data_IF_966439768643
#
_entry.id   IF_966439768643
#
_cell.length_a   1.000
_cell.length_b   1.000
_cell.length_c   1.000
_cell.angle_alpha   90.00
_cell.angle_beta   90.00
_cell.angle_gamma   90.00
#
_symmetry.space_group_name_H-M   'P 1'
#
loop_
_entity.id
_entity.type
_entity.pdbx_description
1 polymer ?
#
# COMPACT_ATOMS: atom_id res chain seq x y z
N UNK A 1 -37.63 17.41 -22.57
CA UNK A 1 -36.66 16.43 -23.14
C UNK A 1 -35.48 16.98 -22.68
N UNK A 2 -34.39 15.09 -21.95
CA UNK A 2 -32.82 15.71 -21.95
C UNK A 2 -32.72 15.65 -23.20
N UNK A 3 -31.28 16.54 -22.70
CA UNK A 3 -30.56 17.33 -24.11
C UNK A 3 -29.62 15.81 -24.34
N UNK A 4 -29.89 15.93 -25.58
CA UNK A 4 -29.58 14.68 -25.97
C UNK A 4 -27.76 14.73 -26.11
N UNK A 5 -27.02 15.92 -26.08
CA UNK A 5 -25.75 15.78 -25.63
C UNK A 5 -25.22 15.40 -24.32
N UNK A 6 -26.10 15.58 -23.20
CA UNK A 6 -26.14 15.26 -21.89
C UNK A 6 -26.03 13.92 -21.95
N UNK A 7 -27.23 13.16 -22.52
CA UNK A 7 -27.23 11.99 -22.48
C UNK A 7 -25.65 11.37 -23.43
N UNK A 8 -25.56 11.64 -24.44
CA UNK A 8 -24.27 11.09 -25.13
C UNK A 8 -22.97 11.08 -24.21
N UNK A 9 -23.26 12.72 -23.47
CA UNK A 9 -21.86 12.90 -22.11
C UNK A 9 -22.16 11.68 -21.08
N UNK A 10 -23.27 11.88 -20.87
CA UNK A 10 -23.18 10.07 -19.36
C UNK A 10 -22.84 8.94 -19.88
N UNK A 11 -23.72 8.42 -21.32
CA UNK A 11 -22.99 7.39 -21.87
C UNK A 11 -21.48 7.10 -22.18
N UNK A 12 -20.52 8.47 -22.46
CA UNK A 12 -19.24 8.24 -23.14
C UNK A 12 -18.53 8.16 -21.49
N UNK A 13 -19.42 8.84 -20.46
CA UNK A 13 -18.38 8.86 -19.37
C UNK A 13 -18.63 7.47 -18.45
N UNK A 14 -19.89 6.52 -18.55
CA UNK A 14 -20.25 5.40 -18.14
C UNK A 14 -19.48 4.06 -19.21
N UNK A 15 -19.42 4.08 -19.71
CA UNK A 15 -18.63 3.48 -20.97
C UNK A 15 -16.79 3.64 -20.52
N UNK A 16 -16.25 4.68 -20.44
CA UNK A 16 -14.90 4.91 -19.81
C UNK A 16 -14.86 4.18 -18.74
N UNK A 17 -15.71 4.84 -17.19
CA UNK A 17 -15.43 3.84 -15.94
C UNK A 17 -16.21 2.67 -15.76
N UNK A 18 -17.31 2.31 -16.46
CA UNK A 18 -17.71 0.88 -16.17
C UNK A 18 -17.72 -0.18 -17.10
N UNK A 19 -17.39 0.37 -18.81
CA UNK A 19 -17.33 -0.98 -19.65
C UNK A 19 -16.00 -1.24 -19.81
N UNK A 20 -15.17 -0.02 -19.77
CA UNK A 20 -13.96 -0.25 -20.00
C UNK A 20 -12.93 -0.39 -18.69
N UNK A 21 -13.55 -0.99 -17.37
CA UNK A 21 -12.52 -1.31 -16.71
C UNK A 21 -12.03 -2.51 -17.13
N UNK A 22 -11.05 -2.81 -17.31
CA UNK A 22 -11.00 -4.32 -17.29
C UNK A 22 -11.27 -5.36 -16.34
N UNK A 23 -11.96 -5.94 -15.65
CA UNK A 23 -12.40 -6.73 -14.55
C UNK A 23 -11.46 -7.72 -14.41
N UNK A 24 -10.79 -7.94 -15.04
CA UNK A 24 -9.75 -8.92 -14.80
C UNK A 24 -8.16 -8.59 -14.03
N UNK A 25 -8.12 -7.17 -14.42
CA UNK A 25 -6.52 -6.26 -13.89
C UNK A 25 -6.26 -5.97 -12.42
N UNK A 26 -6.92 -6.13 -11.38
CA UNK A 26 -6.75 -5.19 -9.48
C UNK A 26 -6.87 -5.98 -9.06
N UNK A 27 -8.03 -6.82 -8.88
CA UNK A 27 -8.46 -7.48 -7.53
C UNK A 27 -7.83 -8.48 -7.14
N UNK A 28 -7.14 -9.46 -8.05
CA UNK A 28 -6.43 -10.79 -7.86
C UNK A 28 -5.09 -10.40 -7.09
N UNK A 29 -4.81 -8.98 -7.18
CA UNK A 29 -2.80 -8.48 -7.49
C UNK A 29 -2.53 -7.79 -6.26
N UNK A 30 -3.60 -7.05 -5.58
CA UNK A 30 -3.50 -6.40 -4.72
C UNK A 30 -2.88 -6.53 -3.37
N UNK A 31 -3.77 -7.80 -3.03
CA UNK A 31 -3.22 -8.97 -1.74
C UNK A 31 -2.47 -9.31 -1.74
N UNK A 32 -1.88 -9.78 -3.20
CA UNK A 32 -0.46 -10.77 -3.03
C UNK A 32 1.00 -9.81 -3.44
N UNK A 33 0.08 -8.51 -4.22
CA UNK A 33 1.43 -7.30 -3.93
C UNK A 33 1.49 -7.00 -2.52
N UNK A 34 0.41 -7.07 -1.89
CA UNK A 34 0.51 -6.47 -0.11
C UNK A 34 1.58 -7.65 0.94
N UNK A 35 1.04 -9.06 0.72
CA UNK A 35 2.01 -9.66 1.03
C UNK A 35 3.60 -10.08 1.11
N UNK A 36 3.88 -10.30 -0.63
CA UNK A 36 5.00 -9.55 -1.09
C UNK A 36 5.74 -8.39 -0.51
N UNK A 37 5.23 -6.89 -0.16
CA UNK A 37 5.73 -6.08 0.47
C UNK A 37 6.08 -6.25 2.15
N UNK A 38 4.81 -7.42 2.94
CA UNK A 38 4.70 -7.59 4.04
C UNK A 38 5.97 -8.76 4.63
N UNK A 39 6.97 -9.60 3.36
CA UNK A 39 7.24 -10.27 3.42
C UNK A 39 9.22 -9.90 3.32
N UNK A 40 8.73 -8.75 2.69
CA UNK A 40 10.04 -7.98 2.28
C UNK A 40 10.75 -7.29 4.21
N UNK A 41 12.06 -7.52 4.26
CA UNK A 41 12.60 -7.20 5.39
C UNK A 41 12.32 -5.29 5.57
N UNK A 42 12.40 -4.64 6.73
CA UNK A 42 12.20 -3.03 6.70
C UNK A 42 12.83 -2.65 5.99
N UNK A 43 14.75 -2.89 5.86
CA UNK A 43 15.85 -2.49 4.67
C UNK A 43 15.53 -2.11 3.80
N UNK A 44 14.93 -3.33 2.88
CA UNK A 44 14.54 -4.13 1.61
C UNK A 44 12.68 -2.56 1.59
N UNK A 45 11.91 -2.56 2.23
CA UNK A 45 10.97 -1.98 2.30
C UNK A 45 11.18 -0.07 2.52
N UNK A 46 12.70 0.24 2.99
CA UNK A 46 12.37 1.30 2.93
C UNK A 46 12.91 1.73 1.64
N UNK A 47 14.14 1.06 0.94
CA UNK A 47 14.65 1.33 -0.16
C UNK A 47 14.05 1.40 -1.27
N UNK A 48 12.47 0.67 -1.42
CA UNK A 48 11.75 0.68 -2.25
C UNK A 48 10.79 1.69 -2.23
N UNK A 49 10.60 2.12 -0.75
CA UNK A 49 9.52 3.39 -0.92
C UNK A 49 10.69 4.87 -0.65
N UNK A 50 11.69 4.84 -0.39
CA UNK A 50 12.60 5.67 -0.99
C UNK A 50 12.96 6.30 -2.35
N UNK A 51 13.21 5.12 -2.65
CA UNK A 51 12.87 4.87 -4.83
C UNK A 51 11.87 5.76 -5.06
N UNK A 52 10.21 4.90 -4.68
CA UNK A 52 9.37 5.83 -5.14
C UNK A 52 9.45 7.50 -4.80
N UNK A 53 9.55 8.16 -3.64
CA UNK A 53 9.71 9.22 -3.02
C UNK A 53 10.77 10.10 -4.51
N UNK A 54 11.60 9.60 -4.71
CA UNK A 54 12.91 9.81 -5.84
C UNK A 54 11.89 10.10 -6.49
N UNK A 55 11.20 9.45 -7.20
CA UNK A 55 10.62 9.10 -8.15
C UNK A 55 9.24 10.32 -8.84
N UNK A 56 8.56 10.32 -7.10
CA UNK A 56 7.75 11.72 -7.61
C UNK A 56 7.82 12.82 -6.90
N UNK A 57 9.12 12.70 -6.12
CA UNK A 57 10.18 13.84 -6.07
C UNK A 57 10.43 14.81 -7.81
N UNK A 58 11.03 13.92 -8.57
CA UNK A 58 11.77 14.23 -10.04
C UNK A 58 10.51 14.80 -10.67
N UNK A 59 9.15 13.92 -10.68
CA UNK A 59 7.74 14.23 -11.31
C UNK A 59 7.61 15.97 -11.05
N UNK A 60 7.09 16.02 -9.70
CA UNK A 60 6.82 17.41 -8.82
C UNK A 60 7.50 18.58 -9.65
N UNK A 61 9.06 18.36 -9.52
CA UNK A 61 10.06 19.03 -10.73
C UNK A 61 9.72 19.46 -12.11
N UNK A 62 9.17 18.36 -12.39
CA UNK A 62 8.93 18.69 -13.96
C UNK A 62 7.67 19.07 -14.01
N UNK A 63 6.82 19.11 -13.44
CA UNK A 63 5.17 19.89 -13.46
C UNK A 63 5.35 21.45 -12.99
N UNK A 64 5.52 21.38 -11.46
CA UNK A 64 6.38 22.62 -11.22
C UNK A 64 7.21 23.78 -12.59
N UNK A 65 7.84 23.19 -13.32
CA UNK A 65 8.82 23.73 -14.30
C UNK A 65 7.34 24.15 -15.69
N UNK A 66 6.42 22.76 -15.99
CA UNK A 66 5.70 23.23 -16.68
C UNK A 66 4.69 24.55 -16.62
N UNK A 67 4.33 24.10 -15.01
CA UNK A 67 3.46 25.34 -14.64
C UNK A 67 4.02 26.68 -15.24
N UNK A 68 5.06 27.05 -14.37
CA UNK A 68 5.84 27.93 -15.03
C UNK A 68 5.88 28.55 -16.52
N UNK A 69 6.25 27.66 -17.48
CA UNK A 69 5.98 27.64 -18.65
C UNK A 69 4.21 28.02 -18.94
N UNK A 70 3.71 27.44 -18.17
CA UNK A 70 1.99 28.11 -18.64
C UNK A 70 1.68 29.41 -18.24
N UNK A 71 2.45 29.87 -16.82
CA UNK A 71 2.34 30.85 -16.56
C UNK A 71 2.77 32.01 -17.57
N UNK A 72 4.03 31.30 -18.15
CA UNK A 72 4.68 32.26 -18.82
C UNK A 72 3.87 32.84 -20.06
N UNK A 73 3.10 32.07 -20.66
CA UNK A 73 2.79 31.70 -21.81
C UNK A 73 1.45 32.40 -22.10
N UNK A 74 0.84 32.90 -20.96
CA UNK A 74 -0.45 33.26 -20.40
C UNK A 74 -1.72 32.33 -20.90
N UNK A 75 -1.48 30.93 -20.38
CA UNK A 75 -2.16 29.57 -20.53
C UNK A 75 -3.60 30.13 -20.00
N UNK A 76 -4.37 29.25 -20.25
CA UNK A 76 -6.06 29.47 -20.11
C UNK A 76 -6.05 29.13 -18.58
N UNK A 77 -6.57 29.80 -17.69
CA UNK A 77 -7.02 29.45 -16.54
C UNK A 77 -7.32 28.09 -15.70
N UNK A 78 -8.54 27.60 -16.78
CA UNK A 78 -8.82 26.16 -16.75
C UNK A 78 -7.21 25.18 -16.59
N UNK A 79 -6.06 25.52 -17.61
CA UNK A 79 -5.03 24.72 -18.04
C UNK A 79 -4.41 24.34 -16.80
N UNK A 80 -3.94 26.19 -15.83
CA UNK A 80 -2.88 26.40 -14.65
C UNK A 80 -4.14 25.76 -13.61
N UNK A 81 -4.98 25.81 -13.39
CA UNK A 81 -6.10 24.56 -12.10
C UNK A 81 -5.96 23.49 -12.34
N UNK A 82 -6.11 22.80 -13.44
CA UNK A 82 -6.04 21.12 -13.86
C UNK A 82 -4.95 20.69 -13.27
N UNK A 83 -3.31 21.37 -13.98
CA UNK A 83 -2.29 21.25 -14.13
C UNK A 83 -2.14 21.66 -12.32
N UNK A 84 -1.95 22.16 -11.31
CA UNK A 84 -2.05 22.66 -10.04
C UNK A 84 -2.73 21.42 -9.20
N UNK A 85 -3.83 20.74 -9.50
CA UNK A 85 -5.03 19.97 -9.07
C UNK A 85 -3.79 18.62 -8.88
N UNK A 86 -3.38 18.38 -10.49
CA UNK A 86 -2.58 17.25 -10.76
C UNK A 86 -1.04 17.32 -9.71
N UNK A 87 -0.56 18.87 -8.99
CA UNK A 87 0.68 18.68 -8.66
C UNK A 87 0.20 18.26 -7.21
N UNK A 88 -0.65 18.68 -6.82
CA UNK A 88 -1.43 18.54 -5.85
C UNK A 88 -2.17 17.03 -5.12
N UNK A 89 -2.58 16.20 -6.30
CA UNK A 89 -2.55 14.91 -6.13
C UNK A 89 -0.87 13.81 -6.03
N UNK A 90 0.12 14.33 -6.88
CA UNK A 90 1.20 14.07 -6.63
C UNK A 90 1.88 14.23 -5.06
N UNK A 91 1.71 15.53 -4.66
CA UNK A 91 2.05 16.36 -3.37
C UNK A 91 1.33 15.01 -2.51
N UNK A 92 0.27 15.12 -2.42
CA UNK A 92 -0.59 13.77 -1.34
C UNK A 92 0.12 12.47 -1.43
N UNK A 93 0.63 12.16 -2.65
CA UNK A 93 1.18 10.44 -3.16
C UNK A 93 2.17 10.81 -2.22
N UNK A 94 3.09 11.57 -2.09
CA UNK A 94 4.37 11.72 -1.49
C UNK A 94 4.20 11.79 -0.31
N UNK A 95 3.58 12.53 0.27
CA UNK A 95 3.09 12.24 2.12
C UNK A 95 2.88 10.84 2.22
N UNK A 96 1.74 10.67 1.64
CA UNK A 96 1.56 9.08 2.30
C UNK A 96 2.54 8.23 1.77
N UNK A 97 3.50 8.38 0.96
CA UNK A 97 4.69 7.14 1.32
C UNK A 97 5.61 8.21 2.29
N UNK A 98 6.04 9.38 2.37
CA UNK A 98 6.56 9.39 3.81
C UNK A 98 6.21 9.29 5.21
N UNK A 99 4.42 9.41 5.25
CA UNK A 99 4.19 8.85 6.40
C UNK A 99 4.36 7.16 6.71
N UNK A 100 4.05 5.98 5.59
CA UNK A 100 4.64 5.02 5.96
C UNK A 100 5.99 4.59 5.80
N UNK A 101 7.24 5.41 5.85
CA UNK A 101 8.32 5.13 5.71
C UNK A 101 9.03 5.68 7.24
N UNK A 102 7.85 6.67 7.79
CA UNK A 102 8.31 6.94 8.90
C UNK A 102 7.56 5.71 10.32
N UNK A 103 6.30 5.29 9.92
CA UNK A 103 6.42 3.77 10.55
C UNK A 103 6.95 2.55 11.00
N UNK A 104 7.57 2.78 9.55
CA UNK A 104 8.60 1.72 9.47
C UNK A 104 9.78 1.97 9.99
N UNK A 105 10.57 3.19 9.95
CA UNK A 105 11.59 3.91 10.84
C UNK A 105 10.64 3.71 12.39
N UNK A 106 9.99 3.85 13.07
CA UNK A 106 9.71 4.05 14.51
C UNK A 106 9.26 2.62 15.17
N UNK A 107 9.51 1.45 13.72
CA UNK A 107 9.08 0.15 14.18
C UNK A 107 7.70 -0.32 14.91
N UNK A 108 6.70 0.92 14.60
CA UNK A 108 5.18 0.25 14.55
C UNK A 108 4.86 -0.87 13.92
N UNK A 109 5.12 -1.02 12.47
CA UNK A 109 4.94 -2.53 12.16
C UNK A 109 5.44 -3.90 13.00
N UNK A 110 6.58 -3.18 14.02
CA UNK A 110 7.20 -4.51 14.91
C UNK A 110 6.47 -4.94 16.01
N UNK A 111 6.06 -4.01 16.25
CA UNK A 111 4.66 -3.94 17.85
C UNK A 111 3.51 -4.51 16.92
N UNK A 112 3.07 -4.38 15.79
CA UNK A 112 1.59 -4.74 15.66
C UNK A 112 2.07 -6.19 15.06
N UNK A 113 2.79 -6.23 14.59
CA UNK A 113 3.65 -7.68 13.77
C UNK A 113 3.83 -8.95 14.92
N UNK A 114 4.80 -8.20 16.31
CA UNK A 114 4.98 -9.01 17.86
C UNK A 114 3.52 -9.10 18.68
N UNK A 115 2.68 -8.21 18.43
CA UNK A 115 1.63 -8.68 18.85
C UNK A 115 0.57 -9.92 18.24
N UNK A 116 0.79 -10.02 16.99
CA UNK A 116 0.33 -11.37 16.29
C UNK A 116 0.71 -12.57 16.40
N UNK A 117 2.26 -11.93 16.31
CA UNK A 117 2.83 -13.39 16.56
C UNK A 117 2.79 -14.08 18.36
N UNK A 118 2.47 -13.10 18.83
CA UNK A 118 2.38 -13.82 20.52
C UNK A 118 0.83 -14.44 20.40
N UNK A 119 -0.11 -13.69 20.06
CA UNK A 119 -1.88 -14.57 19.68
C UNK A 119 -1.72 -15.90 19.21
N UNK A 120 -0.81 -15.88 17.61
CA UNK A 120 -0.37 -17.22 17.20
C UNK A 120 0.27 -18.21 18.49
N UNK A 121 1.43 -17.87 19.14
CA UNK A 121 2.33 -18.64 19.65
C UNK A 121 1.03 -18.90 20.72
N UNK A 122 0.04 -18.29 21.71
CA UNK A 122 -0.87 -18.63 22.55
C UNK A 122 -1.95 -19.54 21.95
N UNK A 123 -2.23 -19.23 20.38
CA UNK A 123 -3.11 -20.64 20.36
C UNK A 123 -2.80 -21.82 20.18
N UNK A 124 -1.08 -21.89 19.54
CA UNK A 124 -0.18 -22.79 19.31
C UNK A 124 -0.54 -23.54 20.91
N UNK A 125 0.12 -22.94 21.60
CA UNK A 125 0.24 -23.34 23.14
C UNK A 125 -0.80 -23.76 23.57
N UNK A 126 -2.32 -23.35 23.24
CA UNK A 126 -3.70 -24.13 24.18
C UNK A 126 -4.11 -24.72 22.99
N UNK A 127 -3.45 -25.13 21.63
CA UNK A 127 -3.69 -26.26 20.79
C UNK A 127 -2.67 -27.72 21.58
N UNK A 128 -1.28 -27.36 21.89
CA UNK A 128 -0.32 -28.45 22.88
C UNK A 128 -1.21 -28.62 24.15
N UNK A 129 -1.70 -27.70 24.90
CA UNK A 129 -2.17 -28.46 25.82
C UNK A 129 -3.58 -29.22 25.81
N UNK A 130 -4.07 -28.73 25.14
CA UNK A 130 -5.26 -30.14 24.11
C UNK A 130 -4.93 -31.49 23.55
N UNK A 131 -3.53 -31.34 22.72
CA UNK A 131 -3.38 -32.34 22.55
C UNK A 131 -2.57 -33.64 23.47
N UNK A 132 -1.81 -32.60 24.42
CA UNK A 132 -1.55 -33.34 25.76
C UNK A 132 -2.67 -34.26 26.25
N UNK A 133 -3.82 -33.03 27.04
CA UNK A 133 -4.15 -34.00 27.34
C UNK A 133 -5.38 -35.16 26.52
N UNK A 134 -5.33 -34.90 25.60
CA UNK A 134 -5.71 -35.94 24.88
C UNK A 134 -4.60 -37.34 24.84
N UNK A 135 -3.38 -37.10 25.13
CA UNK A 135 -1.90 -38.15 24.93
C UNK A 135 -1.97 -38.03 23.25
N UNK A 136 -2.14 -36.93 22.54
CA UNK A 136 -1.49 -37.23 21.67
C UNK A 136 0.02 -36.62 21.20
N UNK A 137 0.88 -36.79 19.80
CA UNK A 137 1.53 -36.64 19.49
C UNK A 137 1.90 -34.37 19.47
N UNK A 138 2.60 -34.35 19.86
CA UNK A 138 2.73 -33.05 19.89
C UNK A 138 3.72 -32.31 19.18
N UNK A 139 4.85 -33.45 18.15
CA UNK A 139 6.14 -33.08 17.58
C UNK A 139 6.24 -31.78 16.92
N UNK A 140 5.06 -31.89 16.01
CA UNK A 140 4.75 -30.54 15.20
C UNK A 140 3.94 -29.38 15.60
N UNK A 141 3.30 -29.25 16.51
CA UNK A 141 3.36 -28.34 17.25
C UNK A 141 4.23 -27.39 18.39
N UNK A 142 5.50 -28.37 18.67
CA UNK A 142 6.78 -27.95 19.26
C UNK A 142 7.79 -27.23 17.95
N UNK A 143 7.62 -28.01 17.05
CA UNK A 143 7.96 -27.11 16.07
C UNK A 143 7.98 -25.88 15.46
N UNK A 144 6.18 -25.42 15.29
CA UNK A 144 5.82 -24.58 15.06
C UNK A 144 5.93 -23.41 16.37
N UNK A 145 5.99 -23.93 17.03
CA UNK A 145 5.98 -23.08 18.61
C UNK A 145 7.61 -22.22 18.88
N UNK A 146 8.81 -23.74 18.34
CA UNK A 146 9.79 -22.92 17.92
C UNK A 146 10.16 -21.84 17.05
N UNK A 147 9.66 -22.51 15.91
CA UNK A 147 9.92 -21.51 14.66
C UNK A 147 9.22 -20.06 15.17
N UNK A 148 7.93 -19.81 15.98
CA UNK A 148 7.36 -18.46 16.12
C UNK A 148 8.34 -18.13 17.32
N UNK A 149 8.94 -18.63 18.30
CA UNK A 149 9.72 -17.57 19.45
C UNK A 149 10.83 -17.36 18.24
N UNK A 150 11.44 -18.34 17.23
CA UNK A 150 12.44 -17.70 17.03
C UNK A 150 12.29 -16.30 16.30
N UNK A 151 11.51 -16.59 15.67
CA UNK A 151 10.61 -14.78 14.66
C UNK A 151 10.36 -13.98 15.95
N UNK A 152 9.76 -13.54 16.79
CA UNK A 152 9.63 -12.69 17.84
C UNK A 152 10.96 -12.37 18.41
N UNK A 153 11.98 -13.10 18.58
CA UNK A 153 13.51 -12.90 18.78
C UNK A 153 13.98 -12.00 17.67
N UNK A 154 13.37 -12.33 16.36
CA UNK A 154 14.35 -11.08 15.35
C UNK A 154 13.34 -9.76 15.30
N UNK A 155 12.06 -9.81 15.79
CA UNK A 155 10.99 -8.27 16.00
C UNK A 155 11.52 -8.07 17.26
N UNK A 156 12.80 -7.01 17.26
CA UNK A 156 13.76 -6.44 18.65
C UNK A 156 12.50 -5.33 18.89
#
# INVERSE_FOLDING_TARGET
>A
MIDKKFEDKLNKLREMYINKRPEESEKLDDSKKFEAFMALSDEEKEEKLNAKLELLTDKLVTLDEKLGDLLAKNASADDISELKYYIDAVKNKKLIIEQKLELIKNGEFDAARKERVKRQLTDLELKRCKALLGKKDCSKINEKIALKKKAINRLK
#
